data_IF_044663288008
#
_entry.id   IF_044663288008
#
_cell.length_a   1.000
_cell.length_b   1.000
_cell.length_c   1.000
_cell.angle_alpha   90.00
_cell.angle_beta   90.00
_cell.angle_gamma   90.00
#
_symmetry.space_group_name_H-M   'P 1'
#
loop_
_entity.id
_entity.type
_entity.pdbx_description
1 polymer ?
#
# COMPACT_ATOMS: atom_id res chain seq x y z
N UNK A 1 -17.83 25.13 41.63
CA UNK A 1 -18.16 25.06 41.08
C UNK A 1 -18.31 24.58 40.40
N UNK A 2 -18.61 24.31 41.02
CA UNK A 2 -18.10 23.44 40.16
C UNK A 2 -18.26 22.78 40.13
N UNK A 3 -18.01 22.06 40.48
CA UNK A 3 -18.24 21.72 39.99
C UNK A 3 -18.41 20.34 40.24
N UNK A 4 -18.59 20.67 40.52
CA UNK A 4 -18.12 19.76 40.46
C UNK A 4 -17.91 18.86 40.44
N UNK A 5 -18.58 19.49 40.75
CA UNK A 5 -17.73 18.29 40.29
C UNK A 5 -18.03 16.67 40.20
N UNK A 6 -18.42 17.31 40.12
CA UNK A 6 -17.98 16.30 39.79
C UNK A 6 -17.88 15.61 38.95
N UNK A 7 -18.10 15.94 39.12
CA UNK A 7 -17.92 14.92 38.56
C UNK A 7 -17.59 14.59 38.46
N UNK A 8 -17.47 14.53 38.80
CA UNK A 8 -17.13 13.57 38.20
C UNK A 8 -17.69 12.99 37.53
N UNK A 9 -17.31 12.58 37.87
CA UNK A 9 -17.55 11.85 37.78
C UNK A 9 -17.14 11.25 37.17
N UNK A 10 -16.99 11.08 37.29
CA UNK A 10 -17.07 10.48 36.80
C UNK A 10 -17.16 9.94 36.49
N UNK A 11 -17.24 9.51 36.69
CA UNK A 11 -16.81 8.84 36.10
C UNK A 11 -16.57 8.25 35.67
N UNK A 12 -16.60 8.18 35.69
CA UNK A 12 -16.30 7.74 35.59
C UNK A 12 -16.08 6.51 35.06
N UNK A 13 -16.23 6.75 34.99
CA UNK A 13 -16.45 5.89 34.81
C UNK A 13 -16.37 5.17 33.68
N UNK A 14 -15.95 5.42 34.06
CA UNK A 14 -16.29 4.72 33.39
C UNK A 14 -15.74 3.85 32.66
N UNK A 15 -16.38 4.16 32.44
CA UNK A 15 -15.57 3.06 32.05
C UNK A 15 -15.66 2.51 31.35
N UNK A 16 -15.80 2.38 31.43
CA UNK A 16 -15.52 1.98 30.96
C UNK A 16 -15.27 1.03 30.62
N UNK A 17 -15.08 0.93 30.71
CA UNK A 17 -14.80 0.57 29.39
C UNK A 17 -14.99 -0.02 28.87
N UNK A 18 -15.00 -0.18 29.29
CA UNK A 18 -14.52 -0.53 28.43
C UNK A 18 -14.48 -1.63 27.85
N UNK A 19 -14.64 -1.69 27.96
CA UNK A 19 -14.42 -1.70 27.20
C UNK A 19 -13.96 -2.07 26.70
N UNK A 20 -13.74 -2.50 26.66
CA UNK A 20 -13.76 -3.09 25.89
C UNK A 20 -13.17 -3.26 25.25
N UNK A 21 -13.34 -3.51 25.84
CA UNK A 21 -13.45 -3.69 24.70
C UNK A 21 -12.77 -4.33 24.37
N UNK A 22 -12.95 -4.51 24.03
CA UNK A 22 -12.29 -4.73 24.40
C UNK A 22 -12.17 -5.02 23.15
N UNK A 23 -12.38 -4.76 23.09
CA UNK A 23 -11.76 -5.36 22.35
C UNK A 23 -11.75 -5.50 21.83
N UNK A 24 -11.63 -5.30 21.41
CA UNK A 24 -11.16 -5.69 20.96
C UNK A 24 -11.10 -5.81 20.11
N UNK A 25 -11.23 -6.37 20.27
CA UNK A 25 -10.78 -6.36 19.33
C UNK A 25 -10.62 -6.06 18.96
N UNK A 26 -10.50 -6.77 18.97
CA UNK A 26 -10.21 -6.73 18.03
C UNK A 26 -10.38 -6.17 17.04
N UNK A 27 -10.65 -6.66 16.80
CA UNK A 27 -10.87 -6.25 15.92
C UNK A 27 -9.56 -5.04 15.99
N UNK A 28 -9.11 -4.80 15.56
CA UNK A 28 -8.09 -4.40 15.15
C UNK A 28 -7.76 -5.17 14.14
N UNK A 29 -7.42 -6.24 14.53
CA UNK A 29 -6.28 -7.05 13.14
C UNK A 29 -7.07 -6.96 11.96
N UNK A 30 -8.17 -5.85 11.71
CA UNK A 30 -9.00 -5.66 10.35
C UNK A 30 -7.85 -4.85 9.68
N UNK A 31 -6.98 -3.76 10.16
CA UNK A 31 -6.03 -3.58 9.12
C UNK A 31 -5.25 -4.23 8.31
N UNK A 32 -4.41 -4.91 9.52
CA UNK A 32 -4.20 -5.97 9.38
C UNK A 32 -4.14 -6.92 8.20
N UNK A 33 -5.51 -7.41 8.24
CA UNK A 33 -6.11 -8.00 7.18
C UNK A 33 -5.79 -7.84 6.08
N UNK A 34 -6.43 -6.26 5.89
CA UNK A 34 -5.72 -5.24 4.35
C UNK A 34 -4.41 -5.82 3.55
N UNK A 35 -3.45 -5.21 4.50
CA UNK A 35 -2.15 -5.98 4.08
C UNK A 35 -1.72 -7.18 3.93
N UNK A 36 -1.98 -8.02 4.57
CA UNK A 36 -2.04 -9.43 4.00
C UNK A 36 -2.64 -10.24 3.18
N UNK A 37 -3.48 -9.46 2.49
CA UNK A 37 -3.89 -9.76 1.00
C UNK A 37 -3.22 -9.76 0.12
N UNK A 38 -2.01 -9.05 0.28
CA UNK A 38 -0.77 -8.92 -1.00
C UNK A 38 0.33 -9.46 -0.55
N UNK A 39 0.55 -10.19 -0.86
CA UNK A 39 1.93 -11.35 -0.82
C UNK A 39 3.37 -10.33 -1.13
N UNK A 40 4.24 -10.83 -0.55
CA UNK A 40 5.63 -10.14 -0.56
C UNK A 40 6.87 -10.59 -1.48
N UNK A 41 7.75 -9.98 -2.15
CA UNK A 41 8.80 -10.45 -2.74
C UNK A 41 9.97 -9.87 -2.60
N UNK A 42 11.24 -10.10 -2.00
CA UNK A 42 11.88 -9.91 -2.26
C UNK A 42 12.40 -8.62 -2.95
N UNK A 43 13.32 -7.43 -2.70
CA UNK A 43 14.03 -6.87 -3.66
C UNK A 43 15.00 -7.30 -4.93
N UNK A 44 15.79 -8.40 -4.02
CA UNK A 44 16.93 -9.15 -4.82
C UNK A 44 16.00 -10.03 -5.90
N UNK A 45 14.78 -10.46 -5.86
CA UNK A 45 14.20 -11.32 -6.59
C UNK A 45 13.36 -11.04 -7.41
N UNK A 46 13.36 -9.48 -7.40
CA UNK A 46 12.61 -8.80 -8.31
C UNK A 46 13.21 -9.00 -9.94
N UNK A 47 12.60 -9.35 -10.94
CA UNK A 47 13.58 -9.42 -12.32
C UNK A 47 14.40 -8.03 -12.11
N UNK A 48 15.55 -7.68 -13.43
CA UNK A 48 16.12 -6.73 -13.22
C UNK A 48 15.71 -5.23 -13.71
N UNK A 49 14.43 -5.61 -14.85
CA UNK A 49 13.77 -4.94 -15.84
C UNK A 49 12.76 -4.15 -14.38
N UNK A 50 12.37 -4.65 -13.22
CA UNK A 50 11.44 -3.84 -12.50
C UNK A 50 12.85 -3.11 -11.55
N UNK A 51 14.16 -3.26 -11.20
CA UNK A 51 15.09 -2.75 -10.50
C UNK A 51 15.14 -1.54 -11.50
N UNK A 52 15.42 -1.56 -12.53
CA UNK A 52 15.78 -0.51 -13.41
C UNK A 52 14.03 0.78 -13.38
N UNK A 53 13.00 0.45 -13.17
CA UNK A 53 12.08 0.81 -12.95
C UNK A 53 12.05 1.36 -12.01
N UNK A 54 12.76 1.06 -10.44
CA UNK A 54 12.39 1.47 -9.38
C UNK A 54 13.33 2.84 -9.17
N UNK A 55 14.80 2.37 -9.52
CA UNK A 55 15.62 3.39 -10.19
C UNK A 55 15.08 4.92 -10.39
N UNK A 56 13.90 4.59 -12.01
CA UNK A 56 14.01 5.52 -12.76
C UNK A 56 12.68 6.24 -11.74
N UNK A 57 11.90 5.41 -11.05
CA UNK A 57 11.32 6.44 -9.84
C UNK A 57 11.72 7.02 -8.88
N UNK A 58 13.00 6.31 -8.58
CA UNK A 58 13.72 7.53 -7.85
C UNK A 58 14.29 8.82 -8.25
N UNK A 59 15.02 8.92 -9.28
CA UNK A 59 15.50 9.97 -10.46
C UNK A 59 14.27 10.73 -10.64
N UNK A 60 13.02 10.25 -10.63
CA UNK A 60 11.80 11.35 -11.59
C UNK A 60 11.88 11.45 -13.00
N UNK A 61 12.55 10.44 -13.25
CA UNK A 61 12.19 9.94 -14.94
C UNK A 61 13.20 10.13 -15.54
N UNK A 62 13.63 10.27 -17.02
CA UNK A 62 12.52 10.19 -17.82
C UNK A 62 12.21 8.60 -17.79
N UNK A 63 10.65 8.36 -18.29
CA UNK A 63 10.30 7.02 -18.37
C UNK A 63 10.09 6.90 -19.71
N UNK A 64 10.09 5.04 -19.80
CA UNK A 64 9.53 4.80 -21.19
C UNK A 64 8.44 5.11 -22.11
N UNK A 65 7.58 5.27 -21.37
CA UNK A 65 5.99 5.50 -21.98
C UNK A 65 5.00 6.20 -20.77
N UNK A 66 4.77 7.22 -22.04
CA UNK A 66 3.88 8.38 -21.85
C UNK A 66 2.86 7.97 -20.93
N UNK A 67 2.29 6.86 -20.35
CA UNK A 67 1.56 6.34 -19.31
C UNK A 67 2.22 6.37 -18.26
N UNK A 68 3.35 6.12 -17.80
CA UNK A 68 4.06 6.20 -16.62
C UNK A 68 3.83 7.09 -15.30
N UNK A 69 3.47 7.01 -14.39
CA UNK A 69 3.10 8.33 -13.39
C UNK A 69 1.87 8.37 -13.21
N UNK A 70 1.16 7.44 -13.94
CA UNK A 70 -0.14 8.05 -14.47
C UNK A 70 -0.61 6.98 -13.10
N UNK A 71 -1.99 8.26 -12.26
CA UNK A 71 -2.69 7.33 -11.04
C UNK A 71 -3.64 6.28 -11.37
N UNK A 72 -3.09 5.06 -11.08
CA UNK A 72 -3.67 3.95 -10.32
C UNK A 72 -4.85 3.67 -9.73
N UNK A 73 -5.96 3.52 -9.94
CA UNK A 73 -7.26 3.65 -9.50
C UNK A 73 -7.64 2.46 -8.40
N UNK A 74 -6.78 1.60 -8.51
CA UNK A 74 -7.13 0.18 -7.73
C UNK A 74 -8.67 -0.47 -7.31
N UNK A 75 -9.28 -0.19 -8.63
CA UNK A 75 -10.42 -0.08 -8.94
C UNK A 75 -11.03 -1.94 -8.52
N UNK A 76 -10.24 -2.87 -8.15
CA UNK A 76 -10.33 -4.30 -8.16
C UNK A 76 -10.13 -4.49 -6.56
N UNK A 77 -9.83 -3.15 -6.25
CA UNK A 77 -9.57 -3.22 -4.69
C UNK A 77 -8.18 -4.15 -4.14
N UNK A 78 -7.80 -4.83 -4.73
CA UNK A 78 -6.42 -6.03 -4.79
C UNK A 78 -5.41 -4.95 -3.34
N UNK A 79 -5.01 -4.03 -3.64
CA UNK A 79 -4.09 -3.24 -3.24
C UNK A 79 -4.89 -2.23 -1.74
N UNK A 80 -4.46 -2.23 -0.56
CA UNK A 80 -5.43 -1.34 0.25
C UNK A 80 -5.87 -0.11 -0.08
N UNK A 81 -7.09 0.13 0.35
CA UNK A 81 -8.09 1.41 0.27
C UNK A 81 -7.29 2.16 0.53
N UNK A 82 -7.15 3.45 -0.23
CA UNK A 82 -6.67 4.82 -0.39
C UNK A 82 -7.74 5.67 -1.19
N UNK A 83 -7.66 7.17 -0.95
CA UNK A 83 -7.95 8.46 -1.61
C UNK A 83 -7.37 8.29 -3.24
N UNK A 84 -8.00 8.86 -3.80
CA UNK A 84 -7.74 8.69 -5.43
C UNK A 84 -6.42 9.86 -5.44
N UNK A 85 -5.95 9.27 -6.19
CA UNK A 85 -4.30 10.07 -6.32
C UNK A 85 -3.11 8.94 -5.93
N UNK A 86 -3.81 8.41 -4.84
CA UNK A 86 -2.35 7.60 -3.53
C UNK A 86 -1.56 6.99 -4.48
N UNK A 87 -1.83 6.13 -5.25
CA UNK A 87 -1.28 4.94 -6.30
C UNK A 87 -0.89 5.60 -7.44
N UNK A 88 0.23 5.21 -7.93
CA UNK A 88 1.12 5.72 -9.49
C UNK A 88 1.31 4.33 -10.26
N UNK A 89 1.35 4.39 -11.30
CA UNK A 89 1.54 3.19 -12.26
C UNK A 89 2.93 3.17 -12.75
N UNK A 90 3.73 2.23 -12.98
CA UNK A 90 4.94 2.58 -13.59
C UNK A 90 5.12 0.93 -14.42
N UNK A 91 5.49 1.53 -15.69
CA UNK A 91 6.03 -0.03 -16.54
C UNK A 91 6.97 -0.51 -16.09
N UNK A 92 7.12 -1.96 -16.30
CA UNK A 92 8.61 -2.89 -16.18
C UNK A 92 8.33 -3.54 -17.59
N UNK A 93 9.60 -2.79 -18.10
CA UNK A 93 10.02 -3.68 -19.32
C UNK A 93 10.12 -4.74 -19.51
N UNK A 94 9.27 -5.46 -20.74
CA UNK A 94 9.06 -7.03 -20.87
C UNK A 94 10.09 -7.50 -21.62
N UNK A 95 11.26 -7.78 -21.35
CA UNK A 95 12.08 -8.10 -22.23
C UNK A 95 11.60 -9.08 -23.58
N UNK A 96 11.98 -8.56 -24.75
CA UNK A 96 11.84 -9.28 -25.97
C UNK A 96 10.43 -9.10 -27.05
N UNK A 97 9.84 -7.66 -26.07
CA UNK A 97 8.44 -7.52 -26.41
C UNK A 97 8.32 -6.33 -27.10
N UNK A 98 7.47 -6.48 -27.65
CA UNK A 98 7.03 -5.40 -28.50
C UNK A 98 6.01 -3.71 -28.08
N UNK A 99 5.24 -4.78 -27.39
CA UNK A 99 4.47 -3.99 -26.69
C UNK A 99 4.92 -3.28 -24.85
N UNK A 100 3.98 -2.79 -24.67
CA UNK A 100 4.23 -2.50 -23.14
C UNK A 100 4.01 -3.65 -22.15
N UNK A 101 3.94 -4.60 -22.69
CA UNK A 101 3.25 -6.34 -21.81
C UNK A 101 2.71 -5.57 -20.88
N UNK A 102 2.72 -6.40 -19.48
CA UNK A 102 1.58 -7.14 -18.29
C UNK A 102 2.69 -6.59 -17.26
N UNK A 103 3.95 -6.29 -16.76
CA UNK A 103 4.31 -5.71 -15.83
C UNK A 103 4.77 -4.41 -15.46
N UNK A 104 4.58 -4.65 -14.33
CA UNK A 104 4.14 -2.75 -13.66
C UNK A 104 5.34 -2.59 -12.54
N UNK A 105 4.95 -1.51 -11.98
CA UNK A 105 5.43 -0.89 -10.34
C UNK A 105 4.11 -0.38 -10.14
N UNK A 106 3.74 -0.19 -9.10
CA UNK A 106 2.88 0.69 -8.63
C UNK A 106 3.24 1.33 -7.04
N UNK A 107 3.20 2.21 -7.10
CA UNK A 107 3.89 3.00 -6.21
C UNK A 107 2.89 3.60 -5.16
N UNK A 108 3.06 3.42 -4.06
CA UNK A 108 2.37 4.29 -2.72
C UNK A 108 2.65 5.43 -2.23
N UNK A 109 2.32 6.22 -1.36
CA UNK A 109 3.03 7.05 -0.82
C UNK A 109 3.86 7.48 0.28
N UNK A 110 3.35 6.19 1.12
CA UNK A 110 5.04 5.97 1.89
C UNK A 110 6.03 5.37 1.74
N UNK A 111 7.13 5.65 2.43
CA UNK A 111 8.27 5.34 1.74
C UNK A 111 8.59 3.99 1.56
N UNK A 112 9.26 3.61 0.34
CA UNK A 112 9.41 2.55 -0.42
C UNK A 112 8.23 1.45 -0.16
N UNK A 113 7.14 2.08 -0.39
CA UNK A 113 6.16 1.49 -0.39
C UNK A 113 5.38 0.91 -2.33
N UNK A 114 6.32 0.00 -2.47
CA UNK A 114 6.02 -0.29 -3.99
C UNK A 114 5.71 -1.58 -4.20
N UNK A 115 4.49 -1.52 -4.35
CA UNK A 115 4.13 -2.64 -5.48
C UNK A 115 4.47 -3.58 -6.69
N UNK A 116 4.53 -4.73 -7.03
CA UNK A 116 5.21 -5.35 -7.96
C UNK A 116 3.67 -6.18 -8.85
N UNK A 117 3.75 -6.07 -10.01
CA UNK A 117 2.28 -7.16 -10.59
C UNK A 117 3.51 -7.21 -11.94
N UNK A 118 2.95 -8.43 -12.01
CA UNK A 118 3.30 -9.39 -13.71
C UNK A 118 2.30 -9.53 -14.74
N UNK A 119 0.72 -9.54 -14.31
CA UNK A 119 -0.30 -10.38 -14.52
C UNK A 119 -1.24 -8.69 -14.48
N UNK A 120 -0.34 -7.52 -15.27
CA UNK A 120 -1.25 -6.90 -15.62
C UNK A 120 -2.20 -6.29 -14.36
N UNK A 121 -1.62 -6.26 -13.16
CA UNK A 121 -2.97 -6.18 -11.84
C UNK A 121 -3.61 -6.66 -11.61
N UNK A 122 -3.48 -8.34 -11.69
CA UNK A 122 -4.60 -9.30 -11.10
C UNK A 122 -4.15 -9.74 -9.94
N UNK A 123 -2.57 -9.39 -9.72
CA UNK A 123 -2.00 -9.52 -8.41
C UNK A 123 -1.45 -8.78 -7.98
N UNK A 124 -0.58 -9.10 -7.12
CA UNK A 124 0.27 -7.39 -6.15
C UNK A 124 1.12 -8.29 -4.99
N UNK A 125 3.04 -7.87 -4.96
CA UNK A 125 3.26 -8.54 -4.62
C UNK A 125 4.02 -7.22 -4.13
N UNK A 126 4.28 -6.61 -2.47
CA UNK A 126 4.81 -5.96 -2.06
C UNK A 126 6.37 -6.15 -1.90
N UNK A 127 6.87 -5.06 -2.45
CA UNK A 127 8.81 -5.71 -2.37
C UNK A 127 8.92 -4.91 -1.29
N UNK A 128 10.02 -6.26 -0.57
CA UNK A 128 10.39 -6.38 0.93
C UNK A 128 11.77 -5.96 0.20
N UNK A 129 12.54 -4.71 0.69
CA UNK A 129 13.67 -4.06 0.65
C UNK A 129 14.66 -4.79 2.19
N UNK A 130 14.96 -5.63 2.62
CA UNK A 130 15.64 -6.24 3.53
C UNK A 130 16.28 -7.30 3.09
N UNK A 131 15.61 -7.90 1.88
CA UNK A 131 16.12 -9.14 1.06
C UNK A 131 16.15 -9.20 -0.33
#
# INVERSE_FOLDING_TARGET
MRFPPRITRIGAAAAVLSALVVGGATSAGAAGTSVSAVGSICYGSLPSQAHDTLDLIEQGGPYPYSQDGSVFQNREGILPSQSTGYYHEYTVITPGSSTRGARRIVTGEEVREDYYTADHYASFKLVNYNC
#
